data_IF_988334066625
#
_entry.id   IF_988334066625
#
_cell.length_a   1.000
_cell.length_b   1.000
_cell.length_c   1.000
_cell.angle_alpha   90.00
_cell.angle_beta   90.00
_cell.angle_gamma   90.00
#
_symmetry.space_group_name_H-M   'P 1'
#
loop_
_entity.id
_entity.type
_entity.pdbx_description
1 polymer ?
#
# COMPACT_ATOMS: atom_id res chain seq x y z
N UNK A 1 43.11 26.02 -5.77
CA UNK A 1 42.39 25.26 -5.05
C UNK A 1 41.62 24.00 -6.03
N UNK A 2 42.77 22.88 -5.91
CA UNK A 2 42.18 21.67 -6.91
C UNK A 2 40.98 20.98 -6.71
N UNK A 3 40.10 20.81 -7.33
CA UNK A 3 38.95 19.90 -7.18
C UNK A 3 39.36 18.58 -7.58
N UNK A 4 39.09 17.26 -6.51
CA UNK A 4 39.38 16.35 -6.87
C UNK A 4 38.00 16.09 -7.60
N UNK A 5 38.17 15.24 -8.84
CA UNK A 5 37.11 14.50 -9.49
C UNK A 5 36.52 13.50 -8.51
N UNK A 6 35.18 13.58 -8.44
CA UNK A 6 34.51 12.28 -7.74
C UNK A 6 34.32 11.27 -8.53
N UNK A 7 34.71 10.41 -7.78
CA UNK A 7 35.55 9.22 -8.04
C UNK A 7 34.08 7.93 -8.07
N UNK A 8 34.08 7.72 -9.57
CA UNK A 8 32.95 6.44 -9.87
C UNK A 8 33.12 5.74 -7.70
N UNK A 9 31.77 5.32 -7.82
CA UNK A 9 31.37 4.70 -6.68
C UNK A 9 32.23 3.63 -6.46
N UNK A 10 33.10 3.14 -5.41
CA UNK A 10 34.03 2.21 -5.28
C UNK A 10 32.84 1.25 -4.35
N UNK A 11 32.38 0.49 -4.67
CA UNK A 11 31.10 -0.31 -4.16
C UNK A 11 31.37 -1.35 -3.02
N UNK A 12 33.13 -2.00 -3.61
CA UNK A 12 33.51 -2.75 -2.51
C UNK A 12 34.53 -1.66 -1.24
N UNK A 13 34.29 -0.08 -1.42
CA UNK A 13 34.68 0.43 -0.27
C UNK A 13 34.02 0.19 1.15
N UNK A 14 34.65 0.47 2.38
CA UNK A 14 34.29 -0.23 3.37
C UNK A 14 33.02 0.99 3.98
N UNK A 15 32.88 2.14 3.22
CA UNK A 15 32.38 3.40 3.65
C UNK A 15 30.88 2.91 2.68
N UNK A 16 30.78 2.46 1.57
CA UNK A 16 30.06 1.92 0.90
C UNK A 16 29.17 0.78 1.12
N UNK A 17 29.86 -0.19 2.50
CA UNK A 17 29.52 -1.46 2.77
C UNK A 17 28.78 -1.15 3.92
N UNK A 18 29.44 -0.42 4.95
CA UNK A 18 28.92 0.13 5.70
C UNK A 18 27.22 0.68 5.82
N UNK A 19 27.31 1.41 4.95
CA UNK A 19 26.46 2.36 4.48
C UNK A 19 25.08 1.48 3.65
N UNK A 20 25.62 -0.11 3.09
CA UNK A 20 24.96 -0.54 2.26
C UNK A 20 23.87 -1.43 3.64
N UNK A 21 24.91 -1.92 4.83
CA UNK A 21 24.14 -2.34 6.07
C UNK A 21 23.43 -1.69 6.90
N UNK A 22 23.46 -0.53 6.54
CA UNK A 22 22.65 0.31 7.69
C UNK A 22 21.50 0.58 6.96
N UNK A 23 21.35 0.88 5.66
CA UNK A 23 20.15 0.74 5.06
C UNK A 23 19.63 -0.41 4.76
N UNK A 24 19.89 -1.62 4.76
CA UNK A 24 19.55 -2.61 4.91
C UNK A 24 18.92 -3.25 5.84
N UNK A 25 19.51 -2.68 7.16
CA UNK A 25 18.40 -2.79 8.07
C UNK A 25 18.24 -1.69 8.62
N UNK A 26 17.54 -0.89 8.20
CA UNK A 26 16.47 0.52 7.72
C UNK A 26 17.02 1.09 9.22
N UNK A 27 18.44 1.75 9.13
CA UNK A 27 18.99 2.35 10.34
C UNK A 27 18.90 1.57 11.63
N UNK A 28 18.52 0.31 11.83
CA UNK A 28 18.99 -0.55 12.79
C UNK A 28 20.22 -1.37 12.70
N UNK A 29 20.84 -1.67 13.41
CA UNK A 29 22.38 -2.49 13.20
C UNK A 29 22.23 -3.51 13.95
N UNK A 30 21.71 -4.39 13.61
CA UNK A 30 22.20 -5.86 15.01
C UNK A 30 23.89 -6.51 15.32
N UNK A 31 24.14 -6.95 16.30
CA UNK A 31 25.33 -7.24 16.62
C UNK A 31 25.69 -8.02 16.03
N UNK A 32 24.73 -9.03 14.98
CA UNK A 32 25.10 -10.19 14.02
C UNK A 32 25.06 -9.73 12.92
N UNK A 33 24.48 -8.63 12.29
CA UNK A 33 24.84 -8.34 11.08
C UNK A 33 25.86 -7.44 10.96
N UNK A 34 26.43 -6.75 11.72
CA UNK A 34 27.74 -6.06 12.00
C UNK A 34 28.77 -7.49 11.89
N UNK A 35 28.46 -8.04 12.90
CA UNK A 35 29.51 -9.16 12.92
C UNK A 35 29.90 -10.11 11.56
N UNK A 36 28.69 -10.16 10.94
CA UNK A 36 28.76 -10.77 9.24
C UNK A 36 29.33 -9.91 8.31
N UNK A 37 29.13 -8.79 8.31
CA UNK A 37 29.82 -7.68 7.78
C UNK A 37 31.50 -7.57 7.90
N UNK A 38 31.84 -7.85 9.29
CA UNK A 38 33.39 -7.65 9.53
C UNK A 38 33.86 -9.12 8.87
N UNK A 39 33.06 -9.92 8.93
CA UNK A 39 33.72 -11.69 8.43
C UNK A 39 33.59 -11.43 6.73
N UNK A 40 32.62 -10.87 6.24
CA UNK A 40 32.75 -10.39 4.62
C UNK A 40 34.02 -9.61 4.21
N UNK A 41 33.95 -8.38 4.91
CA UNK A 41 35.18 -7.08 4.60
C UNK A 41 36.51 -8.28 4.62
N UNK A 42 37.00 -9.16 6.05
CA UNK A 42 38.37 -9.65 6.03
C UNK A 42 38.34 -10.30 4.75
N UNK A 43 36.75 -11.79 4.41
CA UNK A 43 37.17 -12.23 3.73
C UNK A 43 37.51 -11.61 2.09
N UNK A 44 37.02 -10.47 1.58
CA UNK A 44 37.64 -9.86 -0.04
C UNK A 44 39.05 -8.64 0.41
N UNK A 45 39.93 -8.95 1.95
CA UNK A 45 41.19 -8.80 1.80
C UNK A 45 41.19 -7.10 1.69
N UNK A 46 40.04 -6.51 2.15
CA UNK A 46 40.05 -5.21 2.10
C UNK A 46 40.83 -5.01 3.54
N UNK A 47 42.01 -4.49 3.67
CA UNK A 47 42.74 -4.12 5.36
C UNK A 47 42.13 -2.92 6.16
N UNK A 48 41.58 -3.35 6.90
CA UNK A 48 41.02 -2.24 8.15
C UNK A 48 41.21 -2.40 9.36
N UNK A 49 41.51 -1.66 10.81
CA UNK A 49 41.69 -1.74 11.69
C UNK A 49 40.15 -1.92 12.24
N UNK A 50 39.93 -2.24 13.49
CA UNK A 50 38.25 -2.13 14.08
C UNK A 50 37.66 -0.96 14.24
N UNK A 51 39.04 -0.31 14.69
CA UNK A 51 39.06 1.24 14.95
C UNK A 51 38.27 1.96 13.51
N UNK A 52 38.91 1.78 12.45
CA UNK A 52 38.37 2.30 11.06
C UNK A 52 37.14 1.80 10.50
N UNK A 53 36.72 0.56 11.16
CA UNK A 53 35.59 -0.08 10.56
C UNK A 53 34.07 0.33 11.65
N UNK A 54 34.75 0.73 12.78
CA UNK A 54 33.35 1.64 13.77
C UNK A 54 33.56 2.97 13.38
N UNK A 55 34.13 3.35 13.12
CA UNK A 55 34.70 5.05 12.79
C UNK A 55 33.43 5.11 11.48
N UNK A 56 34.04 4.31 10.40
CA UNK A 56 32.76 3.77 9.28
C UNK A 56 31.25 3.70 9.27
N UNK A 57 31.59 2.83 10.26
CA UNK A 57 29.72 2.32 10.80
C UNK A 57 29.56 3.75 11.07
N UNK A 58 29.56 4.46 12.56
CA UNK A 58 29.51 5.37 12.44
C UNK A 58 29.06 7.25 11.98
N UNK A 59 29.86 7.13 10.50
CA UNK A 59 29.67 7.76 9.67
C UNK A 59 28.68 7.34 8.77
N UNK A 60 28.35 6.26 8.13
CA UNK A 60 27.17 5.54 7.86
C UNK A 60 26.19 5.72 8.29
N UNK A 61 25.96 5.68 10.09
CA UNK A 61 24.57 5.81 10.72
C UNK A 61 24.40 7.49 10.51
N UNK A 62 25.15 8.01 10.61
CA UNK A 62 25.09 9.86 10.68
C UNK A 62 24.54 10.30 9.18
N UNK A 63 25.15 9.41 8.06
CA UNK A 63 24.35 9.48 6.46
C UNK A 63 23.33 8.89 6.33
N UNK A 64 22.79 8.19 6.81
CA UNK A 64 21.68 7.78 7.09
C UNK A 64 20.42 8.35 7.55
N UNK A 65 20.87 9.33 8.54
CA UNK A 65 20.11 10.23 9.61
C UNK A 65 19.91 11.81 8.77
N UNK A 66 21.07 11.80 7.67
CA UNK A 66 21.06 13.57 7.43
C UNK A 66 19.80 13.64 6.83
N UNK A 67 19.53 14.89 6.80
CA UNK A 67 17.64 15.74 6.56
C UNK A 67 16.89 15.48 7.01
N UNK A 68 15.68 15.63 6.84
CA UNK A 68 14.16 15.10 6.88
C UNK A 68 14.02 13.71 5.57
N UNK A 69 14.65 13.86 4.60
CA UNK A 69 13.93 12.39 4.05
C UNK A 69 15.53 12.50 2.90
N UNK A 70 15.76 11.05 2.72
CA UNK A 70 16.77 10.49 2.08
C UNK A 70 16.57 8.96 1.44
N UNK A 71 17.16 9.28 -0.01
CA UNK A 71 16.49 8.59 -0.57
C UNK A 71 17.85 7.31 -1.06
N UNK A 72 17.97 5.85 -1.23
CA UNK A 72 18.86 5.34 -0.96
C UNK A 72 18.88 4.13 -2.61
N UNK A 73 19.68 4.65 -3.05
CA UNK A 73 19.42 3.54 -4.49
C UNK A 73 20.46 2.67 -4.48
N UNK A 74 20.49 0.92 -4.59
CA UNK A 74 21.03 0.31 -4.73
C UNK A 74 22.05 -0.07 -6.23
N UNK A 75 23.61 0.26 -5.56
CA UNK A 75 24.14 0.12 -6.61
C UNK A 75 25.17 -1.19 -6.74
N UNK A 76 24.37 -2.26 -6.21
CA UNK A 76 25.37 -3.70 -6.33
C UNK A 76 24.58 -4.26 -7.78
N UNK A 77 25.89 -5.21 -8.16
CA UNK A 77 25.41 -5.32 -9.71
C UNK A 77 24.67 -6.25 -10.00
N UNK A 78 23.75 -6.78 -8.96
CA UNK A 78 22.08 -7.19 -9.39
C UNK A 78 21.06 -6.21 -9.91
N UNK A 79 21.69 -5.22 -9.12
CA UNK A 79 20.58 -3.69 -9.16
C UNK A 79 20.76 -3.06 -10.75
N UNK A 80 22.52 -2.84 -10.59
CA UNK A 80 22.82 -2.70 -11.78
C UNK A 80 22.98 -3.26 -13.59
N UNK A 81 22.19 -4.56 -12.93
CA UNK A 81 21.98 -5.28 -14.28
C UNK A 81 20.61 -5.01 -14.74
N UNK A 82 19.87 -5.20 -13.75
CA UNK A 82 18.53 -5.03 -14.17
C UNK A 82 17.49 -3.52 -14.77
N UNK A 83 18.42 -2.87 -13.72
CA UNK A 83 18.20 -1.40 -13.87
C UNK A 83 18.60 -1.09 -15.30
N UNK A 84 17.06 -0.41 -15.68
CA UNK A 84 17.03 -0.14 -17.58
C UNK A 84 17.37 1.71 -17.82
N UNK A 85 17.65 2.64 -16.92
CA UNK A 85 17.43 3.93 -16.91
C UNK A 85 18.70 4.25 -15.97
N UNK A 86 19.08 5.39 -16.34
CA UNK A 86 20.32 6.19 -15.80
C UNK A 86 20.67 6.51 -14.96
N UNK A 87 21.69 5.72 -13.50
CA UNK A 87 22.12 6.45 -12.30
C UNK A 87 23.30 6.73 -12.23
N UNK A 88 23.82 7.90 -12.96
CA UNK A 88 24.77 8.14 -12.81
C UNK A 88 24.99 9.34 -11.85
N UNK A 89 25.95 9.42 -11.12
CA UNK A 89 26.10 10.48 -10.19
C UNK A 89 25.73 11.57 -10.63
N UNK A 90 25.34 12.58 -11.66
CA UNK A 90 25.28 13.65 -12.29
C UNK A 90 23.73 13.25 -12.16
N UNK A 91 22.99 12.39 -13.17
CA UNK A 91 21.94 12.34 -12.98
C UNK A 91 21.35 12.02 -11.74
N UNK A 92 21.44 11.35 -10.57
CA UNK A 92 21.38 11.22 -9.19
C UNK A 92 20.90 12.26 -8.45
N UNK A 93 21.68 13.68 -8.46
CA UNK A 93 22.21 14.65 -8.49
C UNK A 93 20.85 15.35 -8.81
N UNK A 94 20.81 15.56 -10.35
CA UNK A 94 19.73 16.02 -11.20
C UNK A 94 18.19 16.05 -9.81
N UNK A 95 18.22 14.70 -10.63
CA UNK A 95 16.75 13.93 -9.61
C UNK A 95 16.35 14.04 -8.39
N UNK A 96 17.62 14.52 -7.31
CA UNK A 96 17.60 14.54 -6.29
C UNK A 96 17.19 16.06 -5.70
N UNK A 97 17.79 17.18 -6.88
CA UNK A 97 17.96 18.68 -6.59
C UNK A 97 15.86 18.81 -7.21
N UNK A 98 15.48 18.22 -8.29
CA UNK A 98 13.92 17.96 -8.82
C UNK A 98 13.33 17.67 -7.85
N UNK A 99 13.21 16.24 -6.97
CA UNK A 99 11.99 16.08 -5.84
C UNK A 99 12.10 16.79 -5.18
N UNK A 100 13.70 17.21 -4.49
CA UNK A 100 13.70 17.61 -3.37
C UNK A 100 13.88 17.25 -2.25
N UNK A 101 14.56 15.80 -2.84
CA UNK A 101 15.03 14.37 -1.69
C UNK A 101 16.40 13.99 -2.04
N UNK A 102 17.26 14.20 -0.95
CA UNK A 102 18.79 13.58 -1.40
C UNK A 102 18.25 12.30 -2.26
N UNK A 103 19.54 12.05 -3.10
CA UNK A 103 19.51 10.64 -3.57
C UNK A 103 21.17 9.84 -3.16
N UNK A 104 20.80 8.76 -2.86
CA UNK A 104 22.32 8.41 -2.42
C UNK A 104 22.98 6.93 -3.15
N UNK A 105 23.56 6.25 -3.80
CA UNK A 105 23.63 5.71 -4.63
C UNK A 105 24.49 4.72 -3.17
N UNK A 106 24.32 3.18 -2.95
CA UNK A 106 24.90 2.23 -2.11
C UNK A 106 25.39 1.23 -2.51
N UNK A 107 26.25 0.34 -1.91
CA UNK A 107 26.59 -0.74 -2.09
C UNK A 107 25.34 -1.83 -2.39
N UNK A 108 25.64 -3.20 -2.46
CA UNK A 108 24.38 -3.93 -2.06
C UNK A 108 23.68 -4.08 -0.84
N UNK A 109 22.40 -3.70 -1.05
CA UNK A 109 21.07 -3.55 -0.13
C UNK A 109 20.14 -5.15 0.24
N UNK A 110 20.06 -5.75 -0.80
CA UNK A 110 19.68 -7.19 -0.65
C UNK A 110 17.83 -6.97 -0.48
N UNK A 111 17.14 -7.58 -0.61
CA UNK A 111 17.25 -9.02 -1.13
C UNK A 111 17.18 -8.91 -3.03
N UNK A 112 18.42 -9.25 -3.18
CA UNK A 112 18.96 -9.11 -4.74
C UNK A 112 18.03 -10.39 -6.09
N UNK A 113 17.00 -11.14 -5.23
CA UNK A 113 16.22 -11.65 -6.56
C UNK A 113 15.13 -10.20 -6.07
N UNK A 114 14.79 -9.79 -5.60
CA UNK A 114 14.02 -7.94 -5.99
C UNK A 114 14.49 -6.72 -6.53
N UNK A 115 15.81 -7.29 -7.21
CA UNK A 115 16.09 -5.90 -7.89
C UNK A 115 15.71 -5.24 -8.83
N UNK A 116 15.27 -4.17 -9.35
CA UNK A 116 16.50 -3.40 -8.41
C UNK A 116 15.82 -2.57 -7.33
N UNK A 117 16.37 -2.49 -5.82
CA UNK A 117 16.11 -2.32 -4.85
C UNK A 117 16.62 -0.81 -4.50
N UNK A 118 15.27 -0.10 -3.90
CA UNK A 118 15.61 1.02 -2.95
C UNK A 118 14.99 1.27 -1.96
N UNK A 119 15.41 2.65 -0.74
CA UNK A 119 15.34 2.78 0.20
C UNK A 119 14.94 4.12 0.48
N UNK A 120 13.48 4.61 0.57
CA UNK A 120 13.03 5.86 1.21
C UNK A 120 12.87 5.99 2.55
N UNK A 121 14.32 7.19 3.20
CA UNK A 121 13.72 7.33 4.94
C UNK A 121 13.38 8.87 4.75
N UNK A 122 11.83 9.06 5.71
CA UNK A 122 11.44 9.58 5.87
C UNK A 122 11.42 10.08 7.56
N UNK A 123 11.83 11.02 8.18
CA UNK A 123 12.30 11.17 9.59
C UNK A 123 12.50 9.80 10.27
N UNK A 124 11.83 9.36 10.96
CA UNK A 124 12.16 7.88 11.51
C UNK A 124 11.52 6.41 10.69
N UNK A 125 10.46 6.79 9.89
CA UNK A 125 9.93 6.06 8.52
C UNK A 125 10.91 5.63 7.66
N UNK A 126 10.70 4.28 7.42
CA UNK A 126 11.57 3.69 6.23
C UNK A 126 10.10 2.92 5.27
N UNK A 127 10.48 3.00 4.03
CA UNK A 127 9.69 2.75 2.88
C UNK A 127 10.72 2.15 2.10
N UNK A 128 10.39 0.59 1.38
CA UNK A 128 11.24 0.21 0.29
C UNK A 128 10.75 -0.12 -0.77
N UNK A 129 11.70 -0.48 -1.84
CA UNK A 129 10.94 -0.15 -3.25
C UNK A 129 11.58 -1.28 -3.88
N UNK A 130 11.08 -1.97 -4.60
CA UNK A 130 11.85 -3.23 -5.64
C UNK A 130 10.74 -2.99 -7.13
N UNK A 131 11.83 -4.06 -7.65
CA UNK A 131 11.79 -4.47 -9.25
C UNK A 131 11.19 -3.02 -10.13
N UNK A 132 11.55 -2.42 -9.83
CA UNK A 132 11.16 -0.86 -10.87
C UNK A 132 12.15 -0.44 -11.64
N UNK A 133 12.72 -1.64 -12.47
CA UNK A 133 13.24 -1.59 -13.72
C UNK A 133 13.53 -0.88 -14.96
N UNK A 134 12.52 -0.04 -15.42
CA UNK A 134 12.28 0.74 -16.27
C UNK A 134 12.20 2.51 -16.06
N UNK A 135 12.70 3.11 -17.21
CA UNK A 135 12.46 4.84 -16.54
C UNK A 135 11.37 5.24 -15.76
N UNK A 136 9.81 5.05 -16.90
CA UNK A 136 8.52 4.97 -15.81
C UNK A 136 8.62 4.71 -14.83
N UNK A 137 8.75 3.76 -14.41
CA UNK A 137 8.79 3.08 -12.85
C UNK A 137 9.48 3.42 -11.60
N UNK A 138 10.78 4.12 -12.11
CA UNK A 138 11.74 4.89 -11.71
C UNK A 138 11.19 6.23 -11.56
N UNK A 139 10.03 6.91 -12.10
CA UNK A 139 9.53 8.31 -12.30
C UNK A 139 8.79 8.00 -11.15
N UNK A 140 7.48 6.91 -11.40
CA UNK A 140 6.47 6.64 -10.46
C UNK A 140 7.06 6.47 -9.36
N UNK A 141 7.88 5.97 -8.49
CA UNK A 141 8.97 5.82 -6.95
C UNK A 141 9.58 7.35 -6.90
N UNK A 142 10.02 7.80 -7.88
CA UNK A 142 10.75 9.30 -7.34
C UNK A 142 9.18 10.26 -6.90
N UNK A 143 8.53 10.15 -7.90
CA UNK A 143 6.92 10.92 -7.81
C UNK A 143 6.67 10.90 -6.07
N UNK A 144 6.18 9.13 -6.22
CA UNK A 144 6.01 9.54 -4.41
C UNK A 144 6.88 9.70 -3.29
N UNK A 145 8.34 9.81 -3.73
CA UNK A 145 9.74 10.20 -2.58
C UNK A 145 9.55 12.20 -2.49
N UNK A 146 9.31 12.09 -3.59
CA UNK A 146 8.98 13.87 -3.71
C UNK A 146 7.49 14.46 -2.99
N UNK A 147 6.63 13.49 -2.96
CA UNK A 147 5.29 13.85 -2.18
C UNK A 147 5.26 13.32 -0.79
N UNK A 148 6.40 12.28 -0.19
CA UNK A 148 6.40 12.13 0.86
C UNK A 148 7.82 12.40 1.66
N UNK A 149 8.47 13.49 1.17
CA UNK A 149 9.46 14.22 1.60
C UNK A 149 9.08 15.55 1.70
N UNK A 150 8.10 16.10 0.89
CA UNK A 150 7.30 17.42 1.20
C UNK A 150 6.11 17.53 1.90
N UNK A 151 5.57 16.08 2.67
CA UNK A 151 4.44 16.03 3.34
C UNK A 151 5.25 15.62 4.99
N UNK A 152 6.47 15.07 4.63
CA UNK A 152 7.32 14.84 5.79
C UNK A 152 6.89 13.59 6.69
N UNK A 153 6.25 12.46 5.82
CA UNK A 153 5.45 11.51 5.90
C UNK A 153 5.14 10.32 4.85
N UNK A 154 5.82 9.03 5.50
CA UNK A 154 5.23 8.17 4.55
C UNK A 154 3.56 7.91 4.42
N UNK A 155 3.11 8.21 4.89
CA UNK A 155 1.88 8.13 5.07
C UNK A 155 0.87 8.88 3.41
N UNK A 156 1.29 8.82 2.69
CA UNK A 156 1.07 10.00 1.32
C UNK A 156 0.64 8.49 0.55
N UNK A 157 -0.25 8.81 -0.70
CA UNK A 157 -1.37 7.94 -2.01
C UNK A 157 0.64 7.35 -2.32
N UNK A 158 0.44 6.43 -2.39
CA UNK A 158 1.65 5.82 -3.27
C UNK A 158 0.90 5.51 -4.77
N UNK A 159 0.16 5.99 -5.36
CA UNK A 159 -0.21 6.33 -6.69
C UNK A 159 0.19 5.19 -7.46
N UNK A 160 1.26 5.41 -8.85
CA UNK A 160 1.58 4.39 -9.65
C UNK A 160 3.14 4.20 -8.74
N UNK A 161 3.21 4.14 -7.58
CA UNK A 161 4.33 3.28 -7.11
C UNK A 161 4.09 2.56 -6.19
N UNK A 162 2.93 2.04 -5.75
CA UNK A 162 2.14 1.14 -5.19
C UNK A 162 2.31 -0.18 -5.32
N UNK A 163 2.71 -0.52 -6.90
CA UNK A 163 3.55 -2.10 -7.40
C UNK A 163 4.64 -1.87 -6.69
N UNK A 164 5.69 -1.43 -6.82
CA UNK A 164 6.81 -1.47 -6.27
C UNK A 164 7.05 -1.37 -4.72
N UNK A 165 6.18 -1.01 -3.89
CA UNK A 165 6.51 -1.31 -2.68
C UNK A 165 6.68 -2.50 -2.10
N UNK A 166 7.87 -2.88 -1.48
CA UNK A 166 8.05 -3.86 -1.02
C UNK A 166 8.04 -4.05 0.27
N UNK A 167 7.73 -4.86 1.15
CA UNK A 167 7.54 -5.41 2.37
C UNK A 167 8.70 -6.63 2.97
N UNK A 168 10.36 -6.61 2.78
CA UNK A 168 10.76 -7.68 3.41
C UNK A 168 10.36 -8.63 4.22
N UNK A 169 10.04 -8.01 5.04
CA UNK A 169 9.02 -8.53 6.81
C UNK A 169 8.34 -9.82 6.59
N UNK A 170 7.28 -8.93 6.40
CA UNK A 170 6.06 -9.79 5.56
C UNK A 170 6.19 -9.87 4.30
N UNK A 171 6.30 -11.46 3.83
CA UNK A 171 6.29 -11.68 2.44
C UNK A 171 4.82 -11.16 2.51
N UNK A 172 4.66 -10.97 0.80
CA UNK A 172 3.47 -10.75 0.73
C UNK A 172 2.52 -11.82 0.57
N UNK A 173 1.96 -12.33 1.96
CA UNK A 173 1.27 -13.60 2.36
C UNK A 173 0.07 -13.06 1.07
N UNK A 174 -0.49 -13.90 0.35
CA UNK A 174 -1.43 -13.69 -0.57
C UNK A 174 -2.31 -13.23 0.33
N UNK A 175 -3.28 -12.17 -0.75
CA UNK A 175 -3.93 -11.84 0.55
C UNK A 175 -4.94 -13.14 0.88
N UNK A 176 -5.75 -12.88 2.31
CA UNK A 176 -6.71 -14.33 2.48
C UNK A 176 -7.21 -14.64 1.54
N UNK A 177 -7.21 -16.31 1.41
CA UNK A 177 -8.31 -16.84 0.33
C UNK A 177 -9.98 -16.36 0.11
N UNK A 178 -10.45 -15.89 1.57
CA UNK A 178 -11.44 -15.59 1.74
C UNK A 178 -11.47 -13.60 1.11
N UNK A 179 -10.36 -13.00 1.60
CA UNK A 179 -10.60 -11.50 0.55
C UNK A 179 -9.86 -12.08 -0.97
N UNK A 180 -9.49 -12.66 -1.67
CA UNK A 180 -9.71 -13.17 -2.79
C UNK A 180 -11.18 -12.73 -3.52
N UNK A 181 -12.28 -13.29 -3.07
CA UNK A 181 -13.74 -13.36 -2.91
C UNK A 181 -14.24 -12.13 -3.21
N UNK A 182 -13.60 -11.11 -2.16
CA UNK A 182 -13.56 -9.69 -2.00
C UNK A 182 -13.24 -8.04 -2.86
N UNK A 183 -12.03 -9.35 -3.82
CA UNK A 183 -11.34 -8.28 -4.48
C UNK A 183 -12.26 -7.41 -6.01
N UNK A 184 -13.58 -8.23 -6.52
CA UNK A 184 -14.06 -6.86 -6.94
C UNK A 184 -14.59 -5.98 -6.89
N UNK A 185 -14.68 -5.71 -5.33
CA UNK A 185 -14.93 -4.24 -4.61
C UNK A 185 -13.56 -3.15 -4.60
N UNK A 186 -12.71 -3.61 -5.01
CA UNK A 186 -11.05 -2.74 -5.59
C UNK A 186 -11.59 -1.96 -7.06
N UNK A 187 -11.63 -0.73 -6.50
CA UNK A 187 -11.38 0.72 -7.44
C UNK A 187 -12.69 1.52 -7.25
N UNK A 188 -12.89 2.10 -8.28
CA UNK A 188 -14.03 3.54 -7.82
C UNK A 188 -15.46 2.93 -9.02
N UNK A 189 -16.47 2.73 -8.12
CA UNK A 189 -17.40 2.38 -8.51
C UNK A 189 -19.24 3.48 -8.47
N UNK A 190 -19.87 3.03 -8.98
CA UNK A 190 -21.20 4.06 -9.19
C UNK A 190 -22.28 3.25 -9.29
N UNK A 191 -23.51 3.37 -8.51
CA UNK A 191 -24.80 3.20 -9.26
C UNK A 191 -26.08 3.73 -8.57
N UNK A 192 -27.33 3.79 -9.76
CA UNK A 192 -28.20 4.42 -9.47
C UNK A 192 -29.53 3.10 -9.43
N UNK A 193 -30.37 3.50 -8.48
CA UNK A 193 -31.51 2.40 -8.84
C UNK A 193 -32.80 3.52 -8.16
N UNK A 194 -33.85 3.50 -9.42
CA UNK A 194 -35.28 3.98 -8.47
C UNK A 194 -35.88 3.17 -8.41
N UNK A 195 -36.61 3.71 -7.38
CA UNK A 195 -37.61 3.09 -6.36
C UNK A 195 -39.24 3.01 -6.54
N UNK A 196 -39.82 3.14 -7.34
CA UNK A 196 -40.89 3.41 -8.30
C UNK A 196 -42.02 3.52 -6.77
N UNK A 197 -42.33 2.34 -6.56
CA UNK A 197 -43.12 2.08 -5.15
C UNK A 197 -42.73 3.04 -4.07
N UNK A 198 -41.54 3.59 -3.74
CA UNK A 198 -41.18 4.35 -2.58
C UNK A 198 -40.97 5.89 -3.33
N UNK A 199 -41.18 6.13 -4.63
CA UNK A 199 -40.76 7.41 -5.17
C UNK A 199 -39.65 8.30 -4.78
N UNK A 200 -38.54 7.70 -4.53
CA UNK A 200 -37.06 7.86 -4.28
C UNK A 200 -36.32 6.95 -5.31
N UNK A 201 -35.57 8.16 -5.07
CA UNK A 201 -33.78 7.28 -5.91
C UNK A 201 -32.46 7.04 -5.49
N UNK A 202 -31.83 5.86 -5.33
CA UNK A 202 -30.73 6.13 -4.44
C UNK A 202 -29.87 5.95 -5.39
N UNK A 203 -28.58 7.18 -5.17
CA UNK A 203 -27.37 6.94 -5.83
C UNK A 203 -26.52 6.43 -5.25
N UNK A 204 -25.48 5.58 -5.22
CA UNK A 204 -24.06 5.24 -4.45
C UNK A 204 -23.22 5.54 -5.21
N UNK A 205 -22.51 5.91 -4.50
CA UNK A 205 -20.46 5.95 -4.89
C UNK A 205 -19.37 5.09 -4.39
N UNK A 206 -19.21 4.29 -5.13
CA UNK A 206 -17.92 3.74 -3.91
C UNK A 206 -16.65 3.41 -3.99
N UNK A 207 -15.57 3.89 -3.15
CA UNK A 207 -14.06 3.34 -3.54
C UNK A 207 -13.27 2.44 -2.36
N UNK A 208 -13.39 1.50 -3.11
CA UNK A 208 -12.04 0.19 -2.31
C UNK A 208 -11.07 0.24 -2.65
N UNK A 209 -10.11 0.38 -1.80
CA UNK A 209 -8.47 0.41 -1.89
C UNK A 209 -8.11 -0.54 -0.64
N UNK A 210 -7.15 -1.23 -1.24
CA UNK A 210 -6.07 -1.95 -0.25
C UNK A 210 -5.75 -1.07 0.69
N UNK A 211 -5.69 -1.67 2.13
CA UNK A 211 -5.11 -1.55 3.34
C UNK A 211 -4.27 -2.34 4.07
N UNK A 212 -3.06 -1.67 4.61
CA UNK A 212 -2.24 -2.34 4.96
C UNK A 212 -1.27 -3.76 4.87
N UNK A 213 -0.80 -3.13 3.67
CA UNK A 213 -0.39 -4.19 2.66
C UNK A 213 -1.01 -5.17 2.10
N UNK A 214 -2.28 -4.91 1.90
CA UNK A 214 -3.25 -5.86 1.26
C UNK A 214 -3.80 -7.19 2.10
N UNK A 215 -3.85 -7.11 3.71
CA UNK A 215 -4.22 -7.42 4.85
C UNK A 215 -5.70 -6.89 5.32
N UNK A 216 -6.49 -5.96 4.26
CA UNK A 216 -7.33 -5.50 4.47
C UNK A 216 -8.13 -5.04 3.20
N UNK A 217 -9.30 -4.67 3.19
CA UNK A 217 -10.31 -4.00 1.92
C UNK A 217 -10.63 -2.58 2.85
N UNK A 218 -10.57 -1.20 2.79
CA UNK A 218 -11.16 -0.23 2.99
C UNK A 218 -12.35 -0.12 1.66
N UNK A 219 -13.49 -0.05 2.20
CA UNK A 219 -14.29 0.94 0.68
C UNK A 219 -14.77 2.51 1.68
N UNK A 220 -14.22 3.30 1.00
CA UNK A 220 -15.53 4.93 0.84
C UNK A 220 -16.74 4.57 0.37
N UNK A 221 -17.71 4.90 1.19
CA UNK A 221 -19.12 5.20 0.14
C UNK A 221 -19.65 6.42 0.76
N UNK A 222 -20.36 6.99 -0.20
CA UNK A 222 -21.56 7.50 -0.02
C UNK A 222 -22.63 7.21 -0.63
N UNK A 223 -23.62 7.27 -0.50
CA UNK A 223 -25.38 6.82 -0.59
C UNK A 223 -26.15 8.40 -0.31
N UNK A 224 -26.57 8.62 -1.74
CA UNK A 224 -27.61 9.80 -2.38
C UNK A 224 -29.24 9.42 -2.41
N UNK A 225 -30.06 10.20 -1.17
CA UNK A 225 -30.97 9.82 -1.84
C UNK A 225 -32.07 10.92 -2.46
N UNK A 226 -33.11 11.25 -2.91
CA UNK A 226 -33.77 11.81 -3.59
C UNK A 226 -35.14 11.57 -2.40
N UNK A 227 -35.59 12.87 -1.58
CA UNK A 227 -36.59 12.64 -0.89
C UNK A 227 -37.95 12.97 -1.74
N UNK A 228 -39.19 12.80 -1.58
CA UNK A 228 -40.23 13.12 -2.41
C UNK A 228 -40.55 14.59 -2.19
N UNK A 229 -40.44 15.68 -1.51
CA UNK A 229 -39.76 16.70 -1.38
C UNK A 229 -39.07 17.11 -2.09
N UNK A 230 -37.83 16.70 -3.05
CA UNK A 230 -36.86 17.47 -3.85
C UNK A 230 -35.83 17.25 -3.26
N UNK A 231 -35.56 17.33 -1.96
CA UNK A 231 -34.63 17.93 -1.40
C UNK A 231 -33.52 16.28 -1.71
N UNK A 232 -32.18 16.24 -1.52
CA UNK A 232 -31.19 15.43 -1.28
C UNK A 232 -30.94 15.08 0.20
N UNK A 233 -30.48 13.85 -0.01
CA UNK A 233 -30.17 13.41 1.67
C UNK A 233 -29.20 12.70 1.16
N UNK A 234 -27.57 13.40 2.01
CA UNK A 234 -26.35 12.23 1.69
C UNK A 234 -25.78 11.65 3.02
N UNK A 235 -25.56 10.73 3.30
CA UNK A 235 -25.01 9.46 3.93
C UNK A 235 -23.87 8.71 3.50
N UNK A 236 -22.73 8.65 4.22
CA UNK A 236 -21.49 8.68 4.01
C UNK A 236 -20.82 7.40 5.43
N UNK A 237 -20.01 6.44 4.37
CA UNK A 237 -19.21 5.31 5.29
C UNK A 237 -18.47 5.05 5.33
N UNK A 238 -17.20 4.55 6.24
CA UNK A 238 -15.91 3.79 6.40
C UNK A 238 -16.29 2.69 6.37
N UNK A 239 -15.64 1.61 5.76
CA UNK A 239 -15.89 -0.20 5.82
C UNK A 239 -14.48 -0.80 5.91
N UNK A 240 -14.33 -0.70 6.45
CA UNK A 240 -13.24 -1.96 6.95
C UNK A 240 -13.64 -3.55 6.36
N UNK A 241 -13.14 -4.32 5.60
CA UNK A 241 -13.16 -5.74 5.11
C UNK A 241 -11.71 -6.26 5.43
N UNK A 242 -12.23 -7.83 6.28
CA UNK A 242 -10.52 -8.85 6.54
C UNK A 242 -10.87 -9.84 7.34
N UNK A 243 -10.32 -10.81 7.39
CA UNK A 243 -10.20 -11.98 7.61
C UNK A 243 -10.10 -11.59 9.62
N UNK A 244 -11.20 -12.12 10.08
CA UNK A 244 -10.87 -12.38 11.48
C UNK A 244 -10.24 -13.47 11.63
N UNK A 245 -8.94 -13.46 12.92
CA UNK A 245 -8.08 -13.79 13.72
C UNK A 245 -8.38 -14.76 13.93
N UNK A 246 -9.35 -15.43 15.00
CA UNK A 246 -9.76 -16.47 15.78
C UNK A 246 -10.23 -17.31 14.40
N UNK A 247 -11.10 -17.10 13.55
CA UNK A 247 -11.78 -17.67 12.60
C UNK A 247 -11.97 -18.15 11.06
N UNK A 248 -11.06 -16.76 10.75
CA UNK A 248 -10.41 -17.07 9.72
C UNK A 248 -11.40 -16.38 8.20
N UNK A 249 -12.91 -16.06 9.11
CA UNK A 249 -14.19 -15.94 8.06
C UNK A 249 -13.67 -14.08 8.11
N UNK A 250 -14.71 -13.68 7.32
CA UNK A 250 -14.36 -12.60 6.02
C UNK A 250 -15.79 -11.69 7.66
N UNK A 251 -15.12 -10.29 8.19
CA UNK A 251 -15.66 -9.53 8.93
C UNK A 251 -15.87 -7.85 8.41
N UNK A 252 -16.66 -7.57 8.49
CA UNK A 252 -16.72 -6.10 8.39
C UNK A 252 -16.87 -5.19 8.97
N UNK A 253 -16.27 -3.94 9.41
CA UNK A 253 -16.75 -2.80 10.14
C UNK A 253 -16.91 -1.71 9.45
N UNK A 254 -18.41 -0.90 9.91
CA UNK A 254 -18.53 -0.05 9.04
C UNK A 254 -19.24 1.06 10.22
N UNK A 255 -18.34 2.29 9.66
CA UNK A 255 -18.60 3.44 10.48
C UNK A 255 -19.02 4.35 9.33
N UNK A 256 -20.22 4.64 10.45
CA UNK A 256 -21.16 5.77 9.67
C UNK A 256 -20.97 7.31 10.07
N UNK A 257 -21.40 7.97 9.12
CA UNK A 257 -21.19 9.65 9.26
C UNK A 257 -22.28 9.92 10.36
N UNK A 258 -23.36 9.23 10.88
CA UNK A 258 -24.08 9.46 12.14
C UNK A 258 -23.52 9.05 13.06
N UNK A 259 -22.60 8.60 13.49
CA UNK A 259 -21.58 7.98 14.63
C UNK A 259 -21.66 7.09 14.63
N UNK A 260 -22.60 5.94 14.05
CA UNK A 260 -22.68 4.22 14.04
C UNK A 260 -21.54 3.70 13.46
N UNK A 261 -21.37 2.22 14.94
CA UNK A 261 -20.47 1.51 14.05
C UNK A 261 -21.41 -0.14 14.75
N UNK A 262 -21.16 -0.39 12.75
CA UNK A 262 -21.80 -1.45 12.50
C UNK A 262 -21.01 -2.63 12.07
N UNK A 263 -20.84 -4.14 13.00
CA UNK A 263 -20.19 -4.88 12.99
C UNK A 263 -21.20 -6.05 11.78
N UNK A 264 -20.21 -6.71 10.66
CA UNK A 264 -20.87 -7.61 9.47
C UNK A 264 -20.13 -8.99 9.27
N UNK A 265 -20.67 -10.08 9.62
CA UNK A 265 -20.29 -11.68 9.55
C UNK A 265 -20.75 -11.31 8.03
N UNK A 266 -19.60 -11.45 7.10
CA UNK A 266 -19.64 -11.98 5.53
C UNK A 266 -19.90 -13.45 5.44
N UNK A 267 -20.76 -14.03 4.46
CA UNK A 267 -20.53 -15.25 4.11
C UNK A 267 -20.54 -15.36 2.89
N UNK A 268 -19.75 -16.24 2.48
CA UNK A 268 -19.51 -16.44 1.14
C UNK A 268 -20.33 -17.58 0.49
N UNK A 269 -20.89 -17.38 -0.21
CA UNK A 269 -21.45 -18.16 -1.57
C UNK A 269 -21.47 -18.48 -2.86
N UNK A 270 -20.89 -18.85 -3.47
CA UNK A 270 -21.80 -19.24 -5.07
C UNK A 270 -20.62 -17.80 -5.64
N UNK A 271 -19.45 -17.53 -5.02
CA UNK A 271 -19.06 -15.87 -5.19
C UNK A 271 -19.61 -14.88 -4.81
N UNK A 272 -20.62 -15.16 -3.99
CA UNK A 272 -20.87 -13.69 -3.84
C UNK A 272 -20.80 -13.55 -2.32
N UNK A 273 -20.95 -12.21 -1.95
CA UNK A 273 -20.78 -11.60 -0.50
C UNK A 273 -22.38 -11.57 0.05
N UNK A 274 -22.53 -11.79 1.29
CA UNK A 274 -23.74 -11.59 1.64
C UNK A 274 -23.84 -11.67 3.28
N UNK A 275 -24.79 -10.70 3.73
CA UNK A 275 -24.63 -10.07 5.05
C UNK A 275 -26.37 -9.96 5.61
N UNK A 276 -26.22 -9.81 6.86
CA UNK A 276 -27.70 -9.41 7.32
C UNK A 276 -27.30 -7.56 7.21
N UNK A 277 -28.58 -7.12 6.95
CA UNK A 277 -29.00 -6.10 6.98
C UNK A 277 -30.34 -5.75 7.57
N UNK A 278 -30.46 -4.17 7.74
CA UNK A 278 -31.63 -3.60 8.39
C UNK A 278 -32.80 -3.92 7.70
N UNK A 279 -33.81 -4.27 8.34
CA UNK A 279 -35.17 -4.44 7.28
C UNK A 279 -35.47 -3.15 7.15
N UNK A 280 -36.06 -2.56 5.75
CA UNK A 280 -36.71 -1.54 5.35
C UNK A 280 -37.88 -0.91 6.27
N UNK A 281 -37.83 0.18 7.04
CA UNK A 281 -38.85 0.83 8.01
C UNK A 281 -40.65 0.37 7.54
N UNK A 282 -40.47 0.86 5.86
CA UNK A 282 -41.95 0.59 5.53
C UNK A 282 -42.21 -0.82 4.74
N UNK A 283 -41.28 -1.85 5.46
CA UNK A 283 -41.67 -3.01 4.94
C UNK A 283 -41.82 -4.07 6.01
N UNK A 284 -42.85 -4.83 5.80
CA UNK A 284 -43.10 -5.89 6.74
C UNK A 284 -42.43 -7.06 6.44
N UNK A 285 -41.60 -7.15 6.82
CA UNK A 285 -40.68 -8.30 6.66
C UNK A 285 -39.82 -8.57 8.14
N UNK A 286 -39.27 -10.06 8.76
CA UNK A 286 -38.82 -10.71 9.46
C UNK A 286 -37.21 -10.31 9.53
N UNK A 287 -36.72 -10.32 8.45
CA UNK A 287 -35.08 -10.01 8.19
C UNK A 287 -34.70 -9.80 6.91
N UNK A 288 -33.61 -8.52 6.80
CA UNK A 288 -33.16 -8.73 5.13
C UNK A 288 -31.77 -8.77 5.48
N UNK A 289 -30.98 -9.22 4.08
CA UNK A 289 -29.44 -9.17 4.08
C UNK A 289 -29.08 -8.29 2.45
N UNK A 290 -28.10 -7.98 2.37
CA UNK A 290 -27.52 -7.76 1.17
C UNK A 290 -26.84 -8.75 0.69
N UNK A 291 -26.80 -8.70 -0.55
CA UNK A 291 -26.04 -9.90 -1.44
C UNK A 291 -25.13 -8.65 -2.53
N UNK A 292 -23.67 -9.06 -2.63
CA UNK A 292 -22.76 -8.49 -3.45
C UNK A 292 -22.23 -9.51 -4.52
N UNK A 293 -22.97 -9.23 -5.69
CA UNK A 293 -22.45 -10.37 -6.85
C UNK A 293 -21.41 -9.45 -7.67
N UNK A 294 -20.41 -9.88 -7.89
CA UNK A 294 -19.47 -9.56 -9.15
C UNK A 294 -20.08 -9.74 -10.65
N UNK A 295 -19.82 -8.45 -11.20
CA UNK A 295 -19.97 -8.64 -12.76
C UNK A 295 -18.94 -8.17 -13.53
N UNK A 296 -18.73 -8.52 -15.00
CA UNK A 296 -17.90 -8.30 -15.60
C UNK A 296 -17.43 -6.60 -15.72
N UNK A 297 -18.03 -5.75 -15.40
CA UNK A 297 -18.60 -4.23 -15.54
C UNK A 297 -18.60 -3.63 -13.53
N UNK A 298 -18.41 -4.03 -13.05
CA UNK A 298 -18.37 -4.15 -11.41
C UNK A 298 -19.18 -5.14 -10.85
N UNK A 299 -20.63 -5.02 -9.95
CA UNK A 299 -20.48 -5.68 -9.24
C UNK A 299 -22.19 -5.47 -9.36
N UNK A 300 -23.77 -6.43 -8.62
CA UNK A 300 -24.85 -6.39 -8.42
C UNK A 300 -24.75 -6.09 -6.99
N UNK A 301 -25.17 -5.08 -6.13
CA UNK A 301 -26.00 -5.13 -5.17
C UNK A 301 -27.77 -5.39 -4.79
N UNK A 302 -27.55 -6.32 -4.49
CA UNK A 302 -29.37 -7.00 -4.19
C UNK A 302 -29.44 -6.40 -2.82
N UNK A 303 -30.55 -6.10 -2.48
CA UNK A 303 -31.30 -6.26 -0.90
C UNK A 303 -32.26 -7.47 -0.96
N UNK A 304 -32.24 -8.51 -0.39
CA UNK A 304 -33.21 -9.52 -0.25
C UNK A 304 -34.01 -9.38 1.27
N UNK A 305 -35.24 -9.94 1.27
CA UNK A 305 -36.11 -9.89 2.33
C UNK A 305 -36.68 -11.14 2.45
N UNK A 306 -36.60 -11.47 3.66
CA UNK A 306 -37.91 -12.68 4.37
C UNK A 306 -38.77 -12.08 4.82
N UNK A 307 -40.58 -12.17 4.73
CA UNK A 307 -41.52 -12.07 4.94
C UNK A 307 -42.20 -13.21 6.41
N UNK A 308 -41.26 -14.13 6.90
CA UNK A 308 -41.43 -14.99 7.65
C UNK A 308 -41.72 -16.49 7.48
N UNK A 309 -41.37 -16.51 6.30
CA UNK A 309 -41.58 -18.10 5.51
C UNK A 309 -40.06 -18.47 5.62
N UNK A 310 -38.69 -17.96 6.16
CA UNK A 310 -37.77 -18.66 5.89
C UNK A 310 -36.86 -18.76 4.26
N UNK A 311 -38.06 -17.95 3.09
CA UNK A 311 -36.97 -17.83 2.12
C UNK A 311 -36.74 -16.33 1.70
N UNK A 312 -35.52 -16.03 1.16
CA UNK A 312 -35.27 -14.21 0.70
C UNK A 312 -35.95 -14.05 -0.49
N UNK A 313 -36.56 -13.02 -0.54
CA UNK A 313 -36.51 -12.41 -2.27
C UNK A 313 -36.15 -11.21 -2.29
N UNK A 314 -35.99 -11.03 -3.26
CA UNK A 314 -35.27 -9.87 -3.52
C UNK A 314 -36.35 -8.67 -3.58
N UNK A 315 -35.51 -7.53 -2.79
CA UNK A 315 -35.91 -6.26 -3.13
C UNK A 315 -35.90 -5.45 -3.96
N UNK A 316 -35.06 -4.85 -4.19
CA UNK A 316 -34.26 -4.21 -4.66
C UNK A 316 -32.95 -4.70 -5.43
N UNK A 317 -32.84 -4.28 -6.89
CA UNK A 317 -31.29 -4.34 -7.09
C UNK A 317 -30.64 -3.27 -7.74
N UNK A 318 -29.39 -3.02 -7.67
CA UNK A 318 -29.02 -1.97 -8.11
C UNK A 318 -27.41 -2.44 -8.79
N UNK A 319 -27.09 -2.32 -10.58
CA UNK A 319 -25.87 -2.16 -10.95
C UNK A 319 -24.65 -1.11 -10.41
N UNK A 320 -23.85 -1.42 -9.65
CA UNK A 320 -22.69 -0.91 -9.53
C UNK A 320 -22.02 -1.05 -10.43
N UNK A 321 -21.33 0.04 -10.89
CA UNK A 321 -20.65 -0.11 -12.12
C UNK A 321 -18.98 0.48 -12.01
N UNK A 322 -18.37 -0.12 -12.68
CA UNK A 322 -16.75 0.17 -12.35
C UNK A 322 -16.35 2.07 -13.42
N UNK A 323 -16.10 3.06 -12.33
CA UNK A 323 -15.66 4.22 -13.77
C UNK A 323 -14.51 3.68 -14.61
#
# INVERSE_FOLDING_TARGET
MSEQPVSQSDTLSLDSLTLALVVNGMGACTDEAVADLRRYVASKAITHTSVEFDVSLERAKQHFAEGDAHFFLCDGEPCQRQRRFEATANALQYEAERIGCRISPTACQGPCKQAPVALLRVGQGCELFAQFARRREWEAVLGFAQRAAQAKTLLVDAGTAKPFRFDPVHELEKPSAALEYAQFLLGHFEGVVELPLEQRSIQKEVVGSWEAGGRFLSLRMAATYRRTNGSWDRHQAFIILGPDEETGTLVSRAYTDGGMIHEFHIVIEEKRLMFADRVPHHVSAVAARKVLTPTTRGYEETLEIDRGRGVFEPYYSMSILRK
#
